data_IF_529398514299
#
_entry.id   IF_529398514299
#
_cell.length_a   1.000
_cell.length_b   1.000
_cell.length_c   1.000
_cell.angle_alpha   90.00
_cell.angle_beta   90.00
_cell.angle_gamma   90.00
#
_symmetry.space_group_name_H-M   'P 1'
#
loop_
_entity.id
_entity.type
_entity.pdbx_description
1 polymer ?
#
# COMPACT_ATOMS: atom_id res chain seq x y z
N UNK A 1 -4.93 -0.89 -26.06
CA UNK A 1 -6.29 -0.40 -27.07
C UNK A 1 -6.52 -1.01 -27.97
N UNK A 2 -4.89 -0.15 -29.10
CA UNK A 2 -4.68 -0.63 -30.73
C UNK A 2 -5.72 -2.11 -30.83
N UNK A 3 -5.00 -2.94 -30.07
CA UNK A 3 -4.86 -4.55 -30.67
C UNK A 3 -5.93 -5.18 -30.28
N UNK A 4 -6.97 -4.64 -29.45
CA UNK A 4 -7.94 -4.96 -29.16
C UNK A 4 -9.20 -4.59 -30.16
N UNK A 5 -8.82 -3.29 -30.60
CA UNK A 5 -9.66 -2.80 -31.79
C UNK A 5 -9.30 -3.89 -32.66
N UNK A 6 -8.52 -3.74 -33.21
CA UNK A 6 -7.73 -4.79 -34.18
C UNK A 6 -8.24 -6.09 -34.62
N UNK A 7 -8.30 -6.77 -33.47
CA UNK A 7 -8.24 -8.20 -33.17
C UNK A 7 -10.25 -8.55 -33.51
N UNK A 8 -11.09 -7.49 -32.49
CA UNK A 8 -12.31 -7.83 -32.52
C UNK A 8 -13.02 -7.07 -33.64
N UNK A 9 -11.96 -6.22 -34.45
CA UNK A 9 -12.27 -5.42 -35.71
C UNK A 9 -12.22 -6.46 -36.76
N UNK A 10 -11.14 -7.42 -36.84
CA UNK A 10 -11.28 -8.52 -37.44
C UNK A 10 -11.71 -9.65 -37.51
N UNK A 11 -12.35 -10.24 -36.17
CA UNK A 11 -12.92 -10.90 -35.63
C UNK A 11 -14.64 -10.67 -36.07
N UNK A 12 -15.15 -9.56 -36.15
CA UNK A 12 -15.78 -8.88 -36.54
C UNK A 12 -16.33 -8.78 -37.97
N UNK A 13 -14.87 -8.10 -38.70
CA UNK A 13 -15.05 -8.72 -39.71
C UNK A 13 -15.26 -9.73 -40.91
N UNK A 14 -14.95 -11.02 -40.46
CA UNK A 14 -14.73 -12.88 -40.56
C UNK A 14 -15.89 -13.36 -41.06
N UNK A 15 -16.13 -12.66 -39.33
CA UNK A 15 -17.66 -13.31 -39.06
C UNK A 15 -18.53 -12.55 -39.63
N UNK A 16 -18.61 -11.33 -40.02
CA UNK A 16 -19.81 -10.91 -40.02
C UNK A 16 -20.78 -10.32 -39.02
N UNK A 17 -20.57 -10.63 -38.06
CA UNK A 17 -20.97 -10.58 -36.96
C UNK A 17 -20.28 -8.97 -35.63
N UNK A 18 -21.11 -8.22 -35.87
CA UNK A 18 -20.96 -6.87 -35.35
C UNK A 18 -21.17 -6.97 -33.72
N UNK A 19 -21.79 -8.09 -33.30
CA UNK A 19 -21.45 -8.39 -31.79
C UNK A 19 -20.65 -8.36 -31.37
N UNK A 20 -19.17 -9.10 -31.94
CA UNK A 20 -17.88 -8.82 -31.44
C UNK A 20 -17.37 -7.60 -30.85
N UNK A 21 -17.95 -6.44 -31.90
CA UNK A 21 -17.35 -5.78 -31.56
C UNK A 21 -18.23 -4.67 -29.80
N UNK A 22 -19.01 -5.61 -29.48
CA UNK A 22 -19.63 -5.04 -27.99
C UNK A 22 -19.06 -5.62 -27.00
N UNK A 23 -17.78 -6.57 -26.79
CA UNK A 23 -17.08 -6.64 -25.36
C UNK A 23 -16.17 -5.51 -25.40
N UNK A 24 -15.74 -4.31 -26.56
CA UNK A 24 -14.29 -3.73 -26.80
C UNK A 24 -14.39 -2.71 -25.22
N UNK A 25 -16.27 -2.47 -25.59
CA UNK A 25 -16.46 -1.00 -24.52
C UNK A 25 -16.12 -1.13 -22.71
N UNK A 26 -16.77 -2.75 -22.85
CA UNK A 26 -16.36 -3.78 -21.14
C UNK A 26 -15.08 -3.06 -21.17
N UNK A 27 -14.74 -4.00 -21.95
CA UNK A 27 -12.63 -4.20 -21.94
C UNK A 27 -11.69 -2.96 -21.88
N UNK A 28 -12.59 -2.13 -22.45
CA UNK A 28 -11.85 -0.62 -22.67
C UNK A 28 -11.29 0.21 -21.35
N UNK A 29 -12.86 -0.07 -20.69
CA UNK A 29 -13.11 0.59 -19.17
C UNK A 29 -12.35 -0.28 -18.49
N UNK A 30 -12.34 -1.66 -18.86
CA UNK A 30 -11.40 -2.60 -17.47
C UNK A 30 -9.82 -2.21 -17.89
N UNK A 31 -9.51 -2.13 -18.95
CA UNK A 31 -8.25 -1.79 -19.27
C UNK A 31 -7.41 -0.48 -18.46
N UNK A 32 -8.64 0.74 -18.43
CA UNK A 32 -8.09 1.47 -17.66
C UNK A 32 -8.37 1.94 -16.60
N UNK A 33 -8.65 0.88 -15.80
CA UNK A 33 -9.18 0.90 -14.16
C UNK A 33 -8.21 -0.36 -13.71
N UNK A 34 -8.30 -1.87 -14.48
CA UNK A 34 -7.31 -3.14 -13.95
C UNK A 34 -6.23 -2.47 -14.28
N UNK A 35 -5.52 -1.38 -15.18
CA UNK A 35 -4.18 -1.36 -15.58
C UNK A 35 -3.12 -0.92 -14.48
N UNK A 36 -3.42 -0.26 -13.66
CA UNK A 36 -2.57 -0.26 -12.48
C UNK A 36 -2.55 -1.71 -11.79
N UNK A 37 -3.80 -1.75 -11.33
CA UNK A 37 -3.55 -2.70 -10.72
C UNK A 37 -3.10 -3.97 -11.20
N UNK A 38 -3.27 -4.62 -12.42
CA UNK A 38 -2.13 -5.46 -12.76
C UNK A 38 -0.89 -5.42 -12.66
N UNK A 39 -0.48 -3.87 -13.14
CA UNK A 39 0.91 -3.56 -13.10
C UNK A 39 1.46 -3.41 -11.90
N UNK A 40 1.21 -3.07 -10.54
CA UNK A 40 1.16 -3.76 -9.57
C UNK A 40 1.54 -4.83 -8.80
N UNK A 41 -0.13 -5.74 -9.22
CA UNK A 41 0.00 -7.12 -8.66
C UNK A 41 1.83 -8.01 -9.39
N UNK A 42 1.34 -7.60 -11.17
CA UNK A 42 3.01 -8.18 -12.10
C UNK A 42 4.40 -7.77 -11.07
N UNK A 43 4.41 -7.09 -11.01
CA UNK A 43 5.63 -5.81 -10.13
C UNK A 43 5.95 -6.71 -9.14
N UNK A 44 4.72 -6.55 -7.99
CA UNK A 44 5.15 -7.07 -6.55
C UNK A 44 5.62 -8.51 -6.92
N UNK A 45 4.77 -9.51 -7.85
CA UNK A 45 4.53 -11.11 -7.45
C UNK A 45 5.73 -11.67 -8.51
N UNK A 46 6.24 -10.72 -9.76
CA UNK A 46 7.52 -11.07 -10.24
C UNK A 46 8.78 -10.28 -10.39
N UNK A 47 8.90 -9.41 -10.16
CA UNK A 47 10.04 -8.18 -9.77
C UNK A 47 11.03 -8.85 -8.70
N UNK A 48 11.92 -8.06 -9.07
CA UNK A 48 13.05 -8.48 -8.02
C UNK A 48 12.97 -7.50 -7.28
N UNK A 49 13.50 -7.75 -6.59
CA UNK A 49 13.40 -6.57 -5.00
C UNK A 49 14.64 -5.95 -5.10
N UNK A 50 14.36 -4.23 -4.49
CA UNK A 50 15.39 -3.55 -4.49
C UNK A 50 15.28 -2.40 -3.73
N UNK A 51 16.05 -1.51 -3.57
CA UNK A 51 16.32 0.06 -3.07
C UNK A 51 16.08 1.16 -4.02
N UNK A 52 15.42 2.19 -3.70
CA UNK A 52 15.27 3.27 -4.86
C UNK A 52 15.19 4.40 -3.70
N UNK A 53 15.31 5.67 -4.47
CA UNK A 53 15.83 7.26 -3.49
C UNK A 53 14.93 8.46 -4.34
N UNK A 54 14.15 8.84 -3.65
CA UNK A 54 13.58 10.29 -4.88
C UNK A 54 14.50 10.84 -4.25
N UNK A 55 15.21 11.82 -5.30
CA UNK A 55 16.08 12.81 -5.22
C UNK A 55 15.36 14.24 -5.92
N UNK A 56 14.45 14.19 -6.45
CA UNK A 56 13.40 15.49 -6.78
C UNK A 56 11.99 15.08 -6.34
N UNK A 57 11.05 15.93 -5.67
CA UNK A 57 9.40 16.09 -5.55
C UNK A 57 9.68 17.50 -5.95
N UNK A 58 8.90 17.57 -6.91
CA UNK A 58 8.31 19.20 -7.49
C UNK A 58 6.87 19.32 -7.59
N UNK A 59 6.37 19.85 -7.35
CA UNK A 59 5.16 20.49 -7.15
C UNK A 59 4.68 20.77 -8.37
N UNK A 60 3.02 20.37 -9.03
CA UNK A 60 2.61 21.20 -10.23
C UNK A 60 1.25 21.75 -10.11
N UNK A 61 0.67 22.49 -10.76
CA UNK A 61 -0.38 23.12 -10.57
C UNK A 61 -1.40 22.47 -11.05
N UNK A 62 -1.43 21.78 -10.86
CA UNK A 62 -2.59 20.59 -11.24
C UNK A 62 -2.86 19.51 -9.69
N UNK A 63 -4.12 19.11 -9.42
CA UNK A 63 -4.82 18.62 -7.91
C UNK A 63 -5.44 17.23 -8.51
N UNK A 64 -5.27 16.69 -7.48
CA UNK A 64 -6.13 15.11 -8.00
C UNK A 64 -6.58 14.96 -5.70
N UNK A 65 -8.40 15.16 -6.12
CA UNK A 65 -9.04 14.74 -4.57
C UNK A 65 -8.27 16.06 -3.97
N UNK A 66 -8.15 17.28 -4.57
CA UNK A 66 -8.19 18.47 -3.52
C UNK A 66 -6.31 18.89 -2.89
N UNK A 67 -5.83 17.42 -3.56
CA UNK A 67 -4.45 17.69 -3.14
C UNK A 67 -3.21 17.95 -4.82
N UNK A 68 -2.38 18.12 -4.05
CA UNK A 68 -1.27 18.52 -5.21
C UNK A 68 -0.91 17.23 -5.93
N UNK A 69 -0.22 17.54 -7.29
CA UNK A 69 0.24 16.62 -7.80
C UNK A 69 1.64 16.67 -7.62
N UNK A 70 2.27 15.65 -7.34
CA UNK A 70 3.72 16.16 -7.31
C UNK A 70 4.58 14.93 -8.69
N UNK A 71 5.80 15.58 -9.00
CA UNK A 71 6.50 15.40 -10.23
C UNK A 71 7.68 14.54 -9.38
N UNK A 72 7.95 12.91 -9.37
CA UNK A 72 9.36 12.31 -8.56
C UNK A 72 10.28 12.16 -9.35
N UNK A 73 11.61 12.85 -9.11
CA UNK A 73 12.78 12.27 -9.98
C UNK A 73 13.31 11.26 -8.61
N UNK A 74 13.65 9.83 -9.31
CA UNK A 74 14.23 8.61 -8.63
C UNK A 74 15.21 8.23 -9.00
N UNK A 75 16.20 7.73 -7.95
CA UNK A 75 17.25 6.45 -8.42
C UNK A 75 16.82 5.40 -8.54
N UNK A 76 16.99 4.07 -8.71
CA UNK A 76 16.92 2.69 -8.88
C UNK A 76 17.99 2.04 -8.77
N UNK A 77 18.74 1.10 -7.62
CA UNK A 77 19.80 0.06 -7.65
C UNK A 77 19.21 -1.22 -8.28
N UNK A 78 20.35 -1.18 -9.21
CA UNK A 78 20.01 -2.49 -9.84
C UNK A 78 20.85 -3.67 -9.16
N UNK A 79 20.74 -4.33 -9.86
CA UNK A 79 21.63 -6.13 -9.56
C UNK A 79 22.97 -6.22 -9.27
N UNK A 80 23.15 -5.14 -10.66
CA UNK A 80 24.59 -4.88 -10.58
C UNK A 80 25.53 -3.93 -9.62
N UNK A 81 24.51 -3.10 -8.94
CA UNK A 81 25.28 -2.34 -7.82
C UNK A 81 24.73 -1.12 -8.45
N UNK A 82 24.51 -0.76 -9.71
CA UNK A 82 24.98 0.67 -10.28
C UNK A 82 23.55 0.95 -10.24
N UNK A 83 23.06 2.38 -10.31
CA UNK A 83 21.57 3.18 -10.26
C UNK A 83 21.29 3.84 -11.87
N UNK A 84 20.43 3.81 -11.68
CA UNK A 84 19.21 4.08 -13.13
C UNK A 84 18.74 4.99 -12.93
N UNK A 85 17.98 5.98 -13.20
CA UNK A 85 17.28 6.79 -13.17
C UNK A 85 15.86 6.52 -13.49
N UNK A 86 14.72 6.90 -12.88
CA UNK A 86 13.10 7.09 -13.61
C UNK A 86 12.77 8.07 -12.75
N UNK A 87 11.66 8.70 -12.95
CA UNK A 87 10.67 8.99 -13.19
C UNK A 87 9.16 8.59 -12.82
N UNK A 88 8.07 9.44 -12.13
CA UNK A 88 7.15 9.00 -11.55
C UNK A 88 5.88 9.98 -11.14
N UNK A 89 5.13 10.25 -11.43
CA UNK A 89 3.89 11.34 -10.57
C UNK A 89 3.31 10.75 -9.53
N UNK A 90 2.43 11.59 -8.67
CA UNK A 90 1.75 11.05 -7.89
C UNK A 90 0.16 10.23 -8.65
N UNK A 91 0.07 10.64 -10.01
CA UNK A 91 -1.05 10.07 -10.73
C UNK A 91 -0.20 8.64 -11.47
N UNK A 92 1.26 8.71 -11.68
CA UNK A 92 1.56 7.32 -12.19
C UNK A 92 2.04 6.20 -11.36
N UNK A 93 2.33 6.53 -9.99
CA UNK A 93 3.16 6.18 -9.41
C UNK A 93 2.37 4.32 -8.67
N UNK A 94 2.77 3.64 -8.80
CA UNK A 94 2.92 2.10 -8.75
C UNK A 94 3.20 1.36 -7.60
N UNK A 95 1.92 1.71 -6.31
CA UNK A 95 2.21 1.45 -4.99
C UNK A 95 1.25 0.14 -4.80
N UNK A 96 2.51 -1.08 -3.36
CA UNK A 96 1.98 -1.76 -3.53
C UNK A 96 1.57 -1.85 -1.62
N UNK A 97 0.75 -3.25 -1.07
CA UNK A 97 -0.44 -3.06 -1.39
C UNK A 97 -1.03 -1.61 -2.26
N UNK A 98 -2.40 -1.88 -2.79
CA UNK A 98 -3.10 -0.58 -3.50
C UNK A 98 -3.87 -0.39 -2.64
N UNK A 99 -4.04 0.65 -2.67
CA UNK A 99 -4.96 1.76 -1.61
C UNK A 99 -5.72 2.44 -2.07
N UNK A 100 -6.69 3.47 -1.63
CA UNK A 100 -6.99 4.67 -1.86
C UNK A 100 -6.09 5.78 -1.48
N UNK A 101 -5.69 5.47 -0.49
CA UNK A 101 -4.20 6.48 -0.08
C UNK A 101 -2.92 6.33 -0.82
N UNK A 102 -2.94 7.51 -1.73
CA UNK A 102 -1.48 7.35 -2.69
C UNK A 102 -0.45 7.91 -1.32
N UNK A 103 0.30 7.50 -1.05
CA UNK A 103 1.45 7.65 -0.16
C UNK A 103 2.97 7.37 -0.65
N UNK A 104 3.61 8.78 -1.50
CA UNK A 104 4.58 8.66 -1.70
C UNK A 104 5.97 8.53 -0.45
N UNK A 105 7.09 7.82 -0.48
CA UNK A 105 7.80 7.94 0.16
C UNK A 105 8.72 8.90 0.27
N UNK A 106 9.14 9.96 1.23
CA UNK A 106 10.32 11.11 1.46
C UNK A 106 11.48 11.20 0.48
N UNK A 107 11.63 12.34 0.08
CA UNK A 107 12.70 12.85 -0.47
C UNK A 107 13.89 12.29 0.20
N UNK A 108 15.24 11.48 -0.28
CA UNK A 108 16.09 11.68 0.31
C UNK A 108 16.73 9.99 0.90
N UNK A 109 15.27 9.60 1.25
CA UNK A 109 15.73 7.96 1.88
C UNK A 109 15.15 6.93 0.81
N UNK A 110 15.97 6.25 1.22
CA UNK A 110 15.76 4.66 0.68
C UNK A 110 14.56 3.68 1.13
N UNK A 111 13.63 3.49 -0.12
CA UNK A 111 12.88 2.40 0.42
C UNK A 111 12.69 1.00 -0.64
N UNK A 112 11.84 0.53 -0.43
CA UNK A 112 11.88 -0.93 -0.95
C UNK A 112 11.08 -0.73 -2.17
N UNK A 113 11.54 -1.07 -3.14
CA UNK A 113 10.65 -1.40 -4.53
C UNK A 113 11.10 -3.09 -5.66
N UNK A 114 10.21 -3.24 -6.50
CA UNK A 114 10.18 -4.32 -7.11
C UNK A 114 10.36 -3.93 -8.11
N UNK A 115 11.12 -4.74 -9.12
CA UNK A 115 11.35 -4.16 -10.90
C UNK A 115 11.47 -5.63 -11.57
N UNK A 116 11.11 -5.07 -13.53
CA UNK A 116 11.57 -6.89 -14.25
C UNK A 116 13.17 -5.90 -14.57
N UNK A 117 13.78 -7.11 -14.50
CA UNK A 117 15.07 -6.69 -14.81
C UNK A 117 15.42 -6.56 -16.33
N UNK A 118 15.78 -5.33 -16.72
CA UNK A 118 15.47 -4.84 -18.24
C UNK A 118 14.50 -4.01 -18.70
N UNK A 119 13.67 -3.50 -17.09
CA UNK A 119 12.53 -2.52 -17.30
C UNK A 119 12.37 -1.86 -16.26
N UNK A 120 13.91 -1.43 -15.36
CA UNK A 120 14.11 -1.56 -14.21
C UNK A 120 13.64 0.57 -13.58
N UNK A 121 13.03 1.27 -14.87
CA UNK A 121 12.34 2.19 -15.22
C UNK A 121 10.91 2.17 -14.35
N UNK A 122 9.90 0.85 -14.49
CA UNK A 122 8.87 0.61 -14.16
C UNK A 122 9.17 -0.25 -12.77
N UNK A 123 8.64 0.99 -11.87
CA UNK A 123 8.89 -0.07 -10.57
C UNK A 123 7.27 0.11 -9.64
N UNK A 124 7.36 -1.05 -8.55
CA UNK A 124 6.80 -0.90 -7.58
C UNK A 124 6.98 -0.51 -6.24
N UNK A 125 6.82 0.39 -5.96
CA UNK A 125 6.60 0.89 -4.85
C UNK A 125 6.04 -0.13 -3.18
N UNK A 126 6.52 -0.43 -2.61
CA UNK A 126 6.89 -1.50 -1.30
C UNK A 126 6.44 -0.40 -0.03
N UNK A 127 5.17 0.58 -0.07
CA UNK A 127 5.34 1.65 1.26
C UNK A 127 5.57 1.14 2.34
N UNK A 128 4.92 -0.24 2.96
CA UNK A 128 4.32 -0.30 4.15
C UNK A 128 5.67 -1.63 4.42
N UNK A 129 6.37 -1.74 3.81
CA UNK A 129 8.22 -2.44 3.62
C UNK A 129 9.16 -0.83 3.83
N UNK A 130 9.00 0.00 3.40
CA UNK A 130 9.56 0.74 3.82
C UNK A 130 9.47 1.27 5.55
N UNK A 131 10.71 1.93 6.37
CA UNK A 131 10.53 2.62 7.36
C UNK A 131 9.49 3.36 7.86
N UNK A 132 8.90 4.52 7.27
CA UNK A 132 7.63 5.56 7.00
C UNK A 132 6.64 4.40 7.35
N UNK A 133 6.45 3.59 6.05
CA UNK A 133 5.54 2.87 6.25
C UNK A 133 5.28 2.06 7.45
N UNK A 134 6.63 1.18 7.78
CA UNK A 134 6.48 0.15 8.81
C UNK A 134 6.12 0.69 10.54
N UNK A 135 6.48 2.09 10.28
CA UNK A 135 5.98 3.26 11.50
C UNK A 135 4.71 3.68 11.31
N UNK A 136 3.98 3.88 10.37
CA UNK A 136 2.43 4.13 10.24
C UNK A 136 1.68 2.90 10.80
N UNK A 137 2.15 1.68 10.23
CA UNK A 137 1.29 0.48 10.58
C UNK A 137 1.45 0.59 11.91
N UNK A 138 2.58 0.63 12.95
CA UNK A 138 2.52 0.10 14.37
C UNK A 138 2.07 1.41 14.79
N UNK A 139 1.81 2.23 14.29
CA UNK A 139 0.98 3.86 14.95
C UNK A 139 -0.76 3.45 14.75
N UNK A 140 -1.22 2.86 13.77
CA UNK A 140 -2.27 2.59 13.15
C UNK A 140 -2.84 1.61 14.33
N UNK A 141 -1.58 0.39 14.29
CA UNK A 141 -2.12 -0.87 15.26
C UNK A 141 -2.20 -0.22 16.87
N UNK A 142 -1.90 0.83 17.10
CA UNK A 142 -1.98 1.48 18.83
C UNK A 142 -3.11 2.05 18.91
N UNK A 143 -3.83 2.72 17.90
CA UNK A 143 -5.11 3.33 17.81
C UNK A 143 -6.11 2.50 18.61
N UNK A 144 -6.46 1.45 18.56
CA UNK A 144 -7.45 0.65 19.54
C UNK A 144 -6.53 0.55 20.81
N UNK A 145 -5.67 0.30 21.08
CA UNK A 145 -4.68 0.43 22.38
C UNK A 145 -5.06 1.51 22.79
N UNK A 146 -4.56 2.75 22.67
CA UNK A 146 -4.99 3.65 23.23
C UNK A 146 -6.24 4.22 23.28
N UNK A 147 -7.01 3.61 22.96
CA UNK A 147 -8.56 4.13 22.56
C UNK A 147 -9.53 2.93 23.90
N UNK A 148 -8.93 1.92 24.26
CA UNK A 148 -9.18 1.25 24.60
C UNK A 148 -8.31 1.15 26.50
N UNK A 149 -6.99 2.24 26.48
CA UNK A 149 -6.45 2.48 27.66
C UNK A 149 -7.41 3.62 28.50
N UNK A 150 -8.02 4.48 27.34
CA UNK A 150 -8.46 5.74 27.92
C UNK A 150 -10.02 5.49 28.76
N UNK A 151 -10.66 4.53 28.03
CA UNK A 151 -11.80 3.65 28.82
C UNK A 151 -11.52 3.14 29.91
N UNK A 152 -10.54 1.84 29.99
CA UNK A 152 -10.28 1.49 30.90
C UNK A 152 -9.58 3.04 32.22
N UNK A 153 -8.84 3.80 31.74
CA UNK A 153 -8.29 4.70 32.85
C UNK A 153 -9.84 5.48 33.57
N UNK A 154 -10.90 6.02 32.76
CA UNK A 154 -12.00 6.36 32.76
C UNK A 154 -12.73 5.30 33.93
N UNK A 155 -12.71 3.94 33.67
CA UNK A 155 -13.59 3.32 34.88
C UNK A 155 -12.46 1.98 34.93
N UNK A 156 -11.79 1.90 36.22
CA UNK A 156 -11.52 0.37 36.22
C UNK A 156 -11.78 -0.12 36.97
N UNK A 157 -13.13 -0.07 36.96
CA UNK A 157 -14.44 -1.17 37.75
C UNK A 157 -14.94 -1.83 36.29
N UNK A 158 -15.31 -1.19 35.52
CA UNK A 158 -16.21 -1.64 34.29
C UNK A 158 -15.35 -3.00 33.57
N UNK A 159 -15.80 -4.07 33.67
CA UNK A 159 -15.50 -5.39 33.22
C UNK A 159 -15.59 -5.42 31.54
N UNK A 160 -16.16 -4.54 31.18
CA UNK A 160 -16.27 -4.77 29.51
C UNK A 160 -15.06 -3.55 28.73
N UNK A 161 -14.52 -2.78 29.90
CA UNK A 161 -13.53 -2.18 29.82
C UNK A 161 -12.36 -2.89 29.53
N UNK A 162 -11.94 -3.68 30.67
CA UNK A 162 -10.90 -4.02 31.14
C UNK A 162 -10.58 -5.59 29.77
N UNK A 163 -11.68 -6.05 29.34
CA UNK A 163 -11.95 -6.85 28.56
C UNK A 163 -11.68 -6.62 27.28
N UNK A 164 -12.28 -5.24 26.68
CA UNK A 164 -11.48 -3.90 25.73
C UNK A 164 -10.08 -3.76 25.58
N UNK A 165 -9.77 -3.65 26.86
CA UNK A 165 -8.42 -3.27 26.97
C UNK A 165 -6.98 -4.49 27.46
N UNK A 166 -7.78 -5.62 27.02
CA UNK A 166 -6.89 -7.12 27.16
C UNK A 166 -6.97 -7.19 25.74
N UNK A 167 -7.61 -7.19 25.19
CA UNK A 167 -8.05 -7.66 23.85
C UNK A 167 -7.14 -6.78 23.01
N UNK A 168 -7.20 -5.77 22.66
CA UNK A 168 -6.53 -4.49 21.77
C UNK A 168 -5.12 -5.20 22.51
N UNK A 169 -4.50 -5.52 23.60
CA UNK A 169 -3.39 -5.23 23.28
C UNK A 169 -2.98 -6.76 23.01
N UNK A 170 -3.76 -7.76 23.51
CA UNK A 170 -3.30 -8.95 22.57
C UNK A 170 -2.87 -9.02 21.15
N UNK A 171 -4.36 -8.42 21.05
CA UNK A 171 -4.13 -8.45 18.97
C UNK A 171 -2.28 -7.53 18.70
N UNK A 172 -2.49 -6.24 19.55
CA UNK A 172 -1.23 -5.74 19.42
C UNK A 172 0.28 -6.35 19.71
N UNK A 173 0.46 -7.26 20.49
CA UNK A 173 1.61 -8.21 20.87
C UNK A 173 1.29 -9.05 19.94
N UNK A 174 0.87 -9.91 19.69
CA UNK A 174 0.12 -10.73 18.36
C UNK A 174 1.26 -10.40 17.25
N UNK A 175 1.14 -9.39 17.00
CA UNK A 175 1.93 -8.45 15.32
C UNK A 175 3.20 -7.96 16.40
N UNK A 176 3.56 -7.29 16.93
CA UNK A 176 4.84 -6.30 17.69
C UNK A 176 4.95 -7.00 19.29
N UNK A 177 6.14 -7.61 19.33
CA UNK A 177 6.30 -8.17 20.63
C UNK A 177 7.00 -7.21 21.48
N UNK A 178 6.04 -7.23 22.64
CA UNK A 178 6.42 -6.28 23.54
C UNK A 178 5.99 -6.71 25.02
N UNK A 179 7.19 -7.00 25.69
CA UNK A 179 7.18 -7.34 27.08
C UNK A 179 6.22 -6.69 27.82
N UNK A 180 6.70 -5.38 28.05
CA UNK A 180 5.76 -4.58 29.00
C UNK A 180 4.12 -4.86 28.67
N UNK A 181 3.61 -4.90 27.70
CA UNK A 181 2.28 -5.13 27.14
C UNK A 181 1.86 -6.39 27.83
N UNK A 182 2.90 -7.81 27.40
CA UNK A 182 2.47 -9.08 27.77
C UNK A 182 2.26 -8.92 29.17
N UNK A 183 3.03 -8.38 30.12
CA UNK A 183 3.15 -8.16 31.49
C UNK A 183 1.48 -7.70 31.93
N UNK A 184 1.33 -6.05 31.08
CA UNK A 184 0.32 -5.75 31.35
C UNK A 184 -0.93 -6.58 31.21
N UNK A 185 -0.87 -7.10 30.58
CA UNK A 185 -2.01 -8.27 30.16
C UNK A 185 -2.76 -9.37 31.36
N UNK A 186 -1.37 -9.93 31.73
CA UNK A 186 -1.45 -10.59 32.99
C UNK A 186 -2.19 -10.18 34.06
N UNK A 187 -1.77 -8.45 34.57
CA UNK A 187 -1.79 -7.79 35.31
C UNK A 187 -3.55 -7.64 35.36
N UNK A 188 -4.01 -7.02 34.07
CA UNK A 188 -5.49 -6.94 33.70
C UNK A 188 -6.41 -8.19 34.08
N UNK A 189 -5.85 -9.45 33.61
CA UNK A 189 -6.49 -10.63 33.95
C UNK A 189 -6.70 -11.06 35.44
N UNK A 190 -5.44 -10.46 35.99
CA UNK A 190 -5.82 -10.62 37.24
C UNK A 190 -6.85 -9.77 38.30
N UNK A 191 -7.35 -8.51 37.81
CA UNK A 191 -7.87 -7.64 38.38
C UNK A 191 -9.11 -7.57 37.95
N UNK A 192 -9.37 -8.24 36.40
CA UNK A 192 -10.82 -8.69 36.18
C UNK A 192 -11.18 -10.04 36.95
N UNK A 193 -10.39 -11.18 37.06
CA UNK A 193 -10.53 -12.48 38.30
C UNK A 193 -11.27 -11.52 39.65
N UNK A 194 -10.60 -10.71 40.30
CA UNK A 194 -11.06 -10.19 41.14
C UNK A 194 -12.15 -9.31 41.36
N UNK A 195 -12.74 -8.98 40.60
CA UNK A 195 -13.81 -8.18 40.20
C UNK A 195 -15.37 -9.29 40.12
N UNK A 196 -14.66 -10.50 40.21
CA UNK A 196 -15.74 -11.56 39.88
C UNK A 196 -16.34 -11.56 41.31
#
# INVERSE_FOLDING_TARGET
MIILLVFFGLLSYVTKKAWFLAPILPLAILNGVAGQYLNAWFLNKYGVESTAIITSDVETNSTLNEMYIHDYEAIVKKQDGKYVSTYFSTTSATIYPIENAIRIPRTEQYFPVKYIPGYEKNIVILYYQSEEGNALLQYEKMAPVNSAKIKYEADRTNKEFIEEYISALEDYVSSYNNDEYKTKIEELKKELKQLK
#
